data_IF_250787252315
#
_entry.id   IF_250787252315
#
_cell.length_a   1.000
_cell.length_b   1.000
_cell.length_c   1.000
_cell.angle_alpha   90.00
_cell.angle_beta   90.00
_cell.angle_gamma   90.00
#
_symmetry.space_group_name_H-M   'P 1'
#
loop_
_entity.id
_entity.type
_entity.pdbx_description
1 polymer ?
#
# COMPACT_ATOMS: atom_id res chain seq x y z
N UNK A 1 -3.33 3.75 -20.36
CA UNK A 1 -2.34 2.81 -19.19
C UNK A 1 -3.42 1.32 -19.15
N UNK A 2 -3.22 0.29 -18.97
CA UNK A 2 -3.57 -0.67 -18.59
C UNK A 2 -3.72 -0.51 -17.62
N UNK A 3 -5.10 -0.69 -16.18
CA UNK A 3 -5.72 -0.42 -14.82
C UNK A 3 -5.39 -2.37 -14.72
N UNK A 4 -4.74 -2.07 -13.62
CA UNK A 4 -4.23 -3.86 -13.12
C UNK A 4 -4.70 -3.91 -11.82
N UNK A 5 -5.80 -3.36 -11.56
CA UNK A 5 -6.35 -3.34 -9.80
C UNK A 5 -7.02 -1.42 -9.21
N UNK A 6 -7.28 -1.46 -8.47
CA UNK A 6 -7.86 -0.44 -7.36
C UNK A 6 -7.70 -0.27 -5.89
N UNK A 7 -7.14 0.75 -5.39
CA UNK A 7 -7.10 0.72 -3.59
C UNK A 7 -8.50 0.45 -3.29
N UNK A 8 -8.18 -0.26 -2.42
CA UNK A 8 -9.55 -0.86 -1.91
C UNK A 8 -9.88 0.02 -0.11
N UNK A 9 -8.54 0.26 0.63
CA UNK A 9 -8.36 1.15 1.45
C UNK A 9 -7.51 1.62 1.52
N UNK A 10 -6.92 3.50 2.19
CA UNK A 10 -6.22 3.94 2.02
C UNK A 10 -6.19 5.50 3.46
N UNK A 11 -5.07 5.19 4.36
CA UNK A 11 -5.07 6.71 5.21
C UNK A 11 -4.18 7.33 5.22
N UNK A 12 -3.59 8.19 5.84
CA UNK A 12 -2.72 8.62 6.79
C UNK A 12 -2.63 7.93 8.44
N UNK A 13 -1.51 7.35 8.34
CA UNK A 13 -0.87 6.84 9.62
C UNK A 13 -0.31 7.77 10.39
N UNK A 14 -1.14 7.50 11.24
CA UNK A 14 -0.25 8.44 12.64
C UNK A 14 1.25 8.04 13.37
N UNK A 15 0.62 6.67 13.76
CA UNK A 15 1.44 5.75 13.76
C UNK A 15 2.65 5.51 13.03
N UNK A 16 2.51 5.61 11.91
CA UNK A 16 3.85 5.23 10.77
C UNK A 16 4.18 6.98 10.45
N UNK A 17 3.33 7.63 10.51
CA UNK A 17 4.30 9.01 10.08
C UNK A 17 3.96 9.22 8.63
N UNK A 18 3.09 8.14 7.95
CA UNK A 18 2.99 8.20 6.52
C UNK A 18 1.89 7.81 6.00
N UNK A 19 0.94 8.08 4.26
CA UNK A 19 0.09 7.73 4.02
C UNK A 19 0.54 5.57 3.95
N UNK A 20 -0.55 4.86 4.34
CA UNK A 20 -0.68 3.87 3.62
C UNK A 20 -2.16 3.32 2.95
N UNK A 21 -1.98 2.31 1.66
CA UNK A 21 -3.06 1.96 1.41
C UNK A 21 -2.62 0.39 1.07
N UNK A 22 -4.35 -0.48 0.94
CA UNK A 22 -4.32 -1.82 0.75
C UNK A 22 -5.09 -1.64 -0.82
N UNK A 23 -4.53 -2.73 -1.36
CA UNK A 23 -5.00 -2.80 -2.80
C UNK A 23 -4.95 -3.88 -3.44
N UNK A 24 -6.01 -4.17 -4.45
CA UNK A 24 -6.17 -5.68 -4.92
C UNK A 24 -5.46 -5.11 -6.10
N UNK A 25 -4.59 -6.38 -6.70
CA UNK A 25 -3.81 -5.94 -7.65
C UNK A 25 -3.40 -7.17 -8.48
N UNK A 26 -3.42 -6.88 -9.52
CA UNK A 26 -3.43 -8.46 -10.68
C UNK A 26 -1.86 -8.76 -10.52
N UNK A 27 -1.57 -9.73 -9.83
CA UNK A 27 -0.29 -10.39 -9.78
C UNK A 27 0.49 -9.71 -8.87
N UNK A 28 -0.34 -9.08 -7.19
CA UNK A 28 0.60 -8.29 -6.37
C UNK A 28 1.62 -8.71 -6.00
N UNK A 29 1.52 -9.81 -5.42
CA UNK A 29 2.64 -10.81 -5.00
C UNK A 29 3.88 -10.86 -5.72
N UNK A 30 3.77 -10.80 -7.07
CA UNK A 30 5.26 -10.96 -7.65
C UNK A 30 5.68 -9.41 -8.38
N UNK A 31 4.82 -8.34 -7.88
CA UNK A 31 5.47 -6.92 -7.91
C UNK A 31 5.80 -6.16 -6.21
N UNK A 32 6.09 -7.09 -5.64
CA UNK A 32 6.82 -6.86 -4.41
C UNK A 32 8.17 -6.01 -4.29
N UNK A 33 8.29 -4.76 -3.69
CA UNK A 33 9.22 -3.47 -4.01
C UNK A 33 9.17 -2.59 -5.48
N UNK A 34 8.35 -3.62 -6.27
CA UNK A 34 7.84 -2.03 -7.14
C UNK A 34 7.23 -1.33 -7.22
N UNK A 35 7.20 0.15 -7.89
CA UNK A 35 6.37 1.31 -8.37
C UNK A 35 5.14 0.63 -9.04
N UNK A 36 4.06 1.31 -8.41
CA UNK A 36 3.10 1.17 -8.73
C UNK A 36 2.33 2.92 -9.04
N UNK A 37 1.88 3.43 -9.84
CA UNK A 37 1.02 4.36 -10.65
C UNK A 37 -0.85 4.17 -9.86
N UNK A 38 -0.85 5.54 -9.40
CA UNK A 38 -2.62 5.91 -8.56
C UNK A 38 -2.60 7.41 -9.53
N UNK A 39 -3.44 7.33 -10.72
CA UNK A 39 -3.74 8.38 -11.60
C UNK A 39 -5.10 9.30 -10.57
N UNK A 40 -5.17 9.93 -10.14
CA UNK A 40 -6.23 10.67 -9.13
C UNK A 40 -6.30 12.43 -10.44
N UNK A 41 -7.41 12.37 -10.61
CA UNK A 41 -7.80 14.23 -10.38
C UNK A 41 -6.61 15.13 -10.10
N UNK A 42 -5.88 15.74 -11.07
CA UNK A 42 -5.19 16.55 -10.90
C UNK A 42 -3.53 16.18 -10.46
N UNK A 43 -3.03 15.10 -10.42
CA UNK A 43 -2.32 14.11 -10.52
C UNK A 43 -2.05 12.73 -10.15
N UNK A 44 -0.45 11.95 -10.44
CA UNK A 44 -0.42 10.58 -10.87
C UNK A 44 0.34 10.86 -9.39
N UNK A 45 -0.09 9.64 -8.45
CA UNK A 45 0.61 9.05 -7.17
C UNK A 45 1.74 8.03 -7.30
N UNK A 46 2.76 8.15 -6.88
CA UNK A 46 3.91 6.96 -7.51
C UNK A 46 3.66 6.04 -5.42
N UNK A 47 3.20 4.73 -5.35
CA UNK A 47 3.49 3.82 -4.66
C UNK A 47 3.86 2.64 -4.50
N UNK A 48 4.69 2.37 -3.28
CA UNK A 48 5.38 0.64 -3.64
C UNK A 48 4.15 -0.26 -3.16
N UNK A 49 4.79 -1.10 -4.20
CA UNK A 49 5.02 -2.73 -3.79
C UNK A 49 5.20 -2.91 -2.19
N UNK A 50 4.69 -3.14 -1.47
CA UNK A 50 4.62 -3.87 -0.24
C UNK A 50 4.41 -4.58 0.59
N UNK A 51 4.73 -5.36 1.83
CA UNK A 51 3.73 -6.19 2.81
C UNK A 51 2.93 -5.67 3.16
N UNK A 52 1.54 -6.31 3.76
CA UNK A 52 0.85 -5.85 4.19
C UNK A 52 0.59 -5.43 5.36
N UNK A 53 1.37 -6.28 6.31
CA UNK A 53 1.68 -5.88 7.24
C UNK A 53 2.32 -4.39 7.73
N UNK A 54 1.96 -3.29 7.71
CA UNK A 54 1.87 -1.83 7.72
C UNK A 54 3.49 -1.89 8.78
N UNK A 55 2.60 -2.22 10.11
CA UNK A 55 2.81 -1.97 11.32
C UNK A 55 3.00 -3.02 12.71
N UNK A 56 3.89 -3.47 13.19
CA UNK A 56 4.16 -4.85 14.15
C UNK A 56 4.00 -5.93 13.28
N UNK A 57 4.46 -5.83 12.38
CA UNK A 57 4.49 -7.40 11.71
C UNK A 57 5.00 -8.75 12.55
N UNK A 58 5.76 -8.21 13.26
CA UNK A 58 6.24 -9.55 14.16
C UNK A 58 4.94 -9.62 15.78
N UNK A 59 4.03 -8.89 16.01
CA UNK A 59 3.16 -9.21 16.81
C UNK A 59 3.66 -9.13 17.98
N UNK A 60 5.02 -8.09 18.03
CA UNK A 60 5.43 -8.02 19.65
C UNK A 60 4.81 -6.91 20.81
N UNK A 61 4.00 -6.11 20.65
CA UNK A 61 2.37 -5.52 20.92
C UNK A 61 1.35 -6.61 21.44
N UNK A 62 1.55 -7.79 21.22
CA UNK A 62 0.26 -8.43 21.40
C UNK A 62 -0.04 -9.07 22.37
N UNK A 63 0.67 -9.18 23.26
CA UNK A 63 0.48 -9.75 24.95
C UNK A 63 1.83 -8.67 25.73
N UNK A 64 1.56 -7.67 26.11
CA UNK A 64 2.11 -6.40 26.61
C UNK A 64 1.35 -6.06 27.75
#
# INVERSE_FOLDING_TARGET
MKMIGHVTSSYWSETLGRSIAMALVEGGHSKMGQDIFVPMPGKTHVAKVSSMMFYDAEGARLNV
#
